data_IF_854450752939
#
_entry.id   IF_854450752939
#
_cell.length_a   1.000
_cell.length_b   1.000
_cell.length_c   1.000
_cell.angle_alpha   90.00
_cell.angle_beta   90.00
_cell.angle_gamma   90.00
#
_symmetry.space_group_name_H-M   'P 1'
#
loop_
_entity.id
_entity.type
_entity.pdbx_description
1 polymer ?
#
# COMPACT_ATOMS: atom_id res chain seq x y z
N UNK A 1 14.60 10.77 1.00
CA UNK A 1 13.73 11.68 0.47
C UNK A 1 13.69 10.21 -0.85
N UNK A 2 11.93 10.35 -1.31
CA UNK A 2 11.12 9.57 -2.18
C UNK A 2 11.21 10.46 -3.11
N UNK A 3 11.26 9.71 -4.57
CA UNK A 3 11.33 10.32 -5.87
C UNK A 3 9.96 9.92 -6.67
N UNK A 4 9.22 10.44 -7.67
CA UNK A 4 8.05 10.27 -8.04
C UNK A 4 8.55 10.40 -9.46
N UNK A 5 8.19 9.06 -10.37
CA UNK A 5 8.55 8.39 -11.96
C UNK A 5 7.42 7.32 -12.21
N UNK A 6 7.30 7.58 -13.85
CA UNK A 6 6.20 7.08 -14.52
C UNK A 6 6.81 5.46 -14.34
N UNK A 7 6.39 4.18 -14.18
CA UNK A 7 6.46 3.42 -14.18
C UNK A 7 5.29 2.97 -15.09
N UNK A 8 5.72 1.43 -16.41
CA UNK A 8 4.55 0.81 -16.95
C UNK A 8 4.54 0.19 -16.58
N UNK A 9 3.03 -0.64 -16.18
CA UNK A 9 2.42 -2.13 -15.87
C UNK A 9 2.86 -3.36 -16.86
N UNK A 10 3.53 -3.91 -16.77
CA UNK A 10 3.67 -5.59 -17.42
C UNK A 10 3.08 -6.55 -17.30
N UNK A 11 2.59 -6.29 -16.13
CA UNK A 11 2.01 -7.73 -15.68
C UNK A 11 1.18 -7.75 -14.38
N UNK A 12 0.22 -8.27 -13.42
CA UNK A 12 -0.44 -8.52 -12.51
C UNK A 12 -0.28 -10.44 -12.48
N UNK A 13 -0.37 -10.33 -11.09
CA UNK A 13 -0.44 -11.85 -10.13
C UNK A 13 -2.45 -11.86 -9.74
N UNK A 14 -2.91 -12.26 -10.28
CA UNK A 14 -4.62 -12.73 -9.82
C UNK A 14 -4.57 -13.81 -8.23
N UNK A 15 -4.77 -13.29 -7.20
CA UNK A 15 -5.14 -14.13 -6.27
C UNK A 15 -6.18 -13.87 -5.48
N UNK A 16 -6.92 -15.11 -6.13
CA UNK A 16 -8.77 -15.26 -5.73
C UNK A 16 -8.54 -15.75 -3.87
N UNK A 17 -9.15 -15.51 -3.23
CA UNK A 17 -9.14 -15.57 -1.69
C UNK A 17 -10.92 -16.05 -1.18
N UNK A 18 -10.88 -17.10 -0.36
CA UNK A 18 -12.34 -16.72 0.31
C UNK A 18 -12.64 -15.69 0.81
N UNK A 19 -13.69 -14.70 0.86
CA UNK A 19 -13.77 -13.98 1.29
C UNK A 19 -13.96 -14.21 2.89
N UNK A 20 -13.77 -13.19 4.10
CA UNK A 20 -14.10 -13.12 5.24
C UNK A 20 -15.10 -12.41 5.96
N UNK A 21 -15.81 -12.50 4.89
CA UNK A 21 -17.53 -11.41 5.70
C UNK A 21 -18.89 -12.45 5.08
N UNK A 22 -18.52 -13.63 5.01
CA UNK A 22 -19.75 -14.39 4.85
C UNK A 22 -19.91 -15.73 5.70
N UNK A 23 -21.45 -15.39 6.32
CA UNK A 23 -22.01 -15.64 7.34
C UNK A 23 -23.07 -16.93 6.44
N UNK A 24 -23.41 -17.05 5.36
CA UNK A 24 -23.60 -18.14 5.07
C UNK A 24 -23.84 -18.48 3.16
N UNK A 25 -22.80 -18.62 2.83
CA UNK A 25 -22.23 -18.43 1.16
C UNK A 25 -20.69 -18.30 0.86
N UNK A 26 -20.09 -19.67 0.29
CA UNK A 26 -18.52 -19.51 0.01
C UNK A 26 -18.63 -18.45 -1.00
N UNK A 27 -17.93 -17.65 -1.25
CA UNK A 27 -17.81 -16.44 -2.62
C UNK A 27 -16.43 -16.00 -2.41
N UNK A 28 -15.48 -16.09 -3.63
CA UNK A 28 -14.00 -15.58 -3.82
C UNK A 28 -14.29 -14.23 -4.34
N UNK A 29 -13.01 -13.50 -3.52
CA UNK A 29 -12.35 -12.33 -3.68
C UNK A 29 -11.40 -12.22 -4.31
N UNK A 30 -11.40 -11.99 -5.69
CA UNK A 30 -10.08 -11.76 -6.25
C UNK A 30 -9.54 -10.49 -6.48
N UNK A 31 -8.14 -10.28 -5.75
CA UNK A 31 -7.13 -9.42 -6.16
C UNK A 31 -6.40 -9.45 -6.78
N UNK A 32 -6.30 -8.42 -7.86
CA UNK A 32 -4.66 -7.70 -8.50
C UNK A 32 -3.61 -7.28 -8.27
N UNK A 33 -2.38 -8.33 -8.47
CA UNK A 33 -1.35 -7.44 -7.38
C UNK A 33 -0.39 -6.98 -8.92
N UNK A 34 -0.28 -5.43 -9.34
CA UNK A 34 -0.13 -5.21 -10.57
C UNK A 34 1.74 -5.42 -10.29
N UNK A 35 2.10 -5.42 -11.53
CA UNK A 35 3.55 -5.21 -11.31
C UNK A 35 4.31 -4.54 -12.32
N UNK A 36 4.91 -3.75 -12.02
CA UNK A 36 5.47 -2.14 -12.76
C UNK A 36 6.34 -2.40 -12.78
N UNK A 37 7.00 -1.97 -14.07
CA UNK A 37 8.49 -1.83 -14.33
C UNK A 37 9.11 -0.14 -14.72
N UNK A 38 9.98 0.18 -13.93
CA UNK A 38 10.16 2.01 -14.12
C UNK A 38 11.78 2.03 -14.48
N UNK A 39 12.30 2.86 -14.88
CA UNK A 39 13.83 3.01 -14.86
C UNK A 39 14.11 4.49 -14.21
N UNK A 40 15.09 4.27 -13.59
CA UNK A 40 15.75 5.11 -12.79
C UNK A 40 16.65 6.28 -13.28
N UNK A 41 17.01 7.21 -12.94
CA UNK A 41 18.20 8.01 -13.19
C UNK A 41 19.32 7.97 -13.43
N UNK A 42 19.64 6.47 -13.26
CA UNK A 42 20.72 6.13 -13.27
C UNK A 42 20.76 5.28 -14.43
N UNK A 43 19.42 4.70 -15.25
CA UNK A 43 19.66 4.22 -16.20
C UNK A 43 19.03 2.73 -16.68
N UNK A 44 19.00 2.09 -15.22
CA UNK A 44 18.64 0.91 -14.57
C UNK A 44 17.46 0.83 -14.70
N UNK A 45 16.44 -0.22 -14.85
CA UNK A 45 15.16 -0.56 -14.83
C UNK A 45 14.79 -1.20 -13.34
N UNK A 46 14.06 -1.27 -12.92
CA UNK A 46 13.67 -2.04 -11.63
C UNK A 46 12.07 -2.53 -11.71
N UNK A 47 11.65 -3.39 -11.09
CA UNK A 47 10.07 -4.05 -10.77
C UNK A 47 9.84 -3.91 -9.50
N UNK A 48 8.64 -3.53 -9.69
CA UNK A 48 7.87 -3.38 -8.27
C UNK A 48 6.55 -4.20 -8.03
N UNK A 49 6.34 -4.57 -6.93
CA UNK A 49 4.86 -5.11 -6.72
C UNK A 49 3.95 -4.27 -5.33
N UNK A 50 2.98 -3.91 -6.23
CA UNK A 50 1.81 -3.37 -4.42
C UNK A 50 1.26 -4.30 -4.13
N UNK A 51 0.78 -3.91 -3.23
CA UNK A 51 -0.35 -5.06 -2.20
C UNK A 51 -1.23 -4.79 -2.92
N UNK A 52 -1.52 -4.94 -3.99
CA UNK A 52 -2.92 -5.19 -5.06
C UNK A 52 -4.41 -4.70 -4.51
N UNK A 53 -5.63 -4.74 -5.35
CA UNK A 53 -6.84 -4.58 -5.11
C UNK A 53 -7.83 -4.97 -6.28
N UNK A 54 -8.96 -4.95 -5.40
CA UNK A 54 -10.19 -5.06 -6.80
C UNK A 54 -9.67 -4.78 -8.50
N UNK A 55 -9.09 -3.23 -8.09
CA UNK A 55 -9.13 -2.76 -9.53
C UNK A 55 -8.11 -3.61 -10.04
N UNK A 56 -8.52 -3.72 -11.59
CA UNK A 56 -7.60 -4.11 -12.55
C UNK A 56 -6.72 -3.21 -13.32
N UNK A 57 -5.92 -2.84 -13.81
CA UNK A 57 -5.40 -1.94 -14.75
C UNK A 57 -5.30 -2.28 -15.99
N UNK A 58 -4.76 -1.51 -17.20
CA UNK A 58 -4.70 -2.06 -18.36
C UNK A 58 -3.42 -2.32 -18.46
N UNK A 59 -2.80 -3.71 -18.99
CA UNK A 59 -1.21 -3.95 -19.42
C UNK A 59 -0.68 -2.86 -20.10
N UNK A 60 0.48 -2.29 -20.06
CA UNK A 60 1.44 -1.07 -20.73
C UNK A 60 0.07 0.30 -20.15
N UNK A 61 -0.37 0.28 -19.18
CA UNK A 61 -0.83 1.61 -18.59
C UNK A 61 0.28 2.32 -17.66
N UNK A 62 0.61 3.90 -18.15
CA UNK A 62 1.50 4.71 -17.37
C UNK A 62 0.88 4.80 -16.07
N UNK A 63 1.57 4.15 -15.02
CA UNK A 63 1.21 4.71 -13.42
C UNK A 63 2.56 5.49 -12.61
N UNK A 64 2.06 6.45 -11.75
CA UNK A 64 2.64 7.05 -11.18
C UNK A 64 3.25 6.29 -9.70
N UNK A 65 4.42 5.83 -9.25
CA UNK A 65 5.12 5.65 -8.47
C UNK A 65 6.16 6.44 -7.66
N UNK A 66 5.84 5.94 -6.58
CA UNK A 66 7.30 6.42 -5.82
C UNK A 66 8.28 5.63 -5.17
N UNK A 67 9.74 5.89 -5.49
CA UNK A 67 10.56 4.82 -5.08
C UNK A 67 11.83 5.89 -4.32
N UNK A 68 12.98 4.62 -3.15
CA UNK A 68 13.87 5.67 -2.83
C UNK A 68 14.88 4.75 -3.43
N UNK A 69 15.86 6.08 -4.01
CA UNK A 69 17.25 5.65 -4.68
C UNK A 69 17.70 4.99 -4.04
N UNK A 70 18.27 4.74 -2.92
CA UNK A 70 18.66 3.56 -1.73
C UNK A 70 18.34 2.15 -2.05
N UNK A 71 17.10 2.49 -2.24
CA UNK A 71 16.31 1.10 -2.08
C UNK A 71 15.08 0.92 -3.79
N UNK A 72 15.69 0.97 -4.68
CA UNK A 72 14.55 0.86 -5.84
C UNK A 72 13.39 -0.19 -5.75
N UNK A 73 13.77 -1.39 -5.06
CA UNK A 73 12.81 -2.56 -4.94
C UNK A 73 11.88 -2.01 -4.58
N UNK A 74 11.95 -1.38 -3.42
CA UNK A 74 11.27 -1.45 -2.73
C UNK A 74 9.97 -0.01 -3.01
N UNK A 75 10.07 0.21 -4.21
CA UNK A 75 8.89 1.39 -4.34
C UNK A 75 7.39 0.89 -4.42
N UNK A 76 6.28 1.97 -4.30
CA UNK A 76 5.09 1.95 -4.04
C UNK A 76 4.34 2.72 -5.33
N UNK A 77 3.13 2.35 -5.62
CA UNK A 77 2.01 3.09 -6.36
C UNK A 77 1.98 4.47 -5.47
N UNK A 78 1.95 5.52 -6.45
CA UNK A 78 1.62 6.77 -5.78
C UNK A 78 -0.41 6.70 -5.14
N UNK A 79 -1.00 6.58 -6.08
CA UNK A 79 -2.51 6.07 -5.29
C UNK A 79 -2.69 5.31 -4.11
N UNK A 80 -1.86 4.24 -3.65
CA UNK A 80 -2.32 3.59 -2.79
C UNK A 80 -2.00 4.74 -1.57
N UNK A 81 -0.68 5.40 -1.52
CA UNK A 81 -0.57 6.47 -0.31
C UNK A 81 -1.59 7.83 -0.49
N UNK A 82 -2.27 8.43 -1.29
CA UNK A 82 -3.27 8.59 -1.56
C UNK A 82 -4.80 8.00 -1.02
N UNK A 83 -4.94 7.02 -1.13
CA UNK A 83 -6.29 6.00 -0.57
C UNK A 83 -5.96 6.11 0.66
N UNK A 84 -4.82 5.20 1.41
CA UNK A 84 -4.86 4.91 2.58
C UNK A 84 -3.58 5.78 3.77
N UNK A 85 -3.47 7.10 3.07
CA UNK A 85 -2.61 8.31 3.80
C UNK A 85 -3.33 9.13 5.01
N UNK A 86 -4.92 9.50 4.30
CA UNK A 86 -6.05 9.77 5.29
C UNK A 86 -6.15 8.99 6.40
N UNK A 87 -6.53 7.40 6.11
CA UNK A 87 -6.37 6.62 6.90
C UNK A 87 -5.62 6.22 8.27
N UNK A 88 -4.25 6.45 7.84
CA UNK A 88 -3.26 6.15 8.32
C UNK A 88 -2.46 7.62 9.38
N UNK A 89 -3.03 8.52 9.16
CA UNK A 89 -3.28 9.92 9.35
C UNK A 89 -4.33 9.99 10.74
N UNK A 90 -5.25 9.72 10.59
CA UNK A 90 -6.77 9.64 11.43
C UNK A 90 -6.42 8.09 12.42
N UNK A 91 -5.62 7.27 12.03
CA UNK A 91 -5.18 6.37 13.51
C UNK A 91 -4.05 7.14 14.26
N UNK A 92 -3.23 7.76 13.65
CA UNK A 92 -1.80 8.35 14.31
C UNK A 92 -2.57 9.03 15.16
N UNK A 93 -3.42 10.37 14.61
CA UNK A 93 -4.48 11.47 15.70
C UNK A 93 -5.28 10.89 16.41
N UNK A 94 -5.22 9.55 16.75
CA UNK A 94 -6.42 9.17 17.13
C UNK A 94 -5.77 8.05 18.60
N UNK A 95 -4.78 7.37 18.30
CA UNK A 95 -4.04 6.64 18.71
C UNK A 95 -2.57 7.41 19.87
N UNK A 96 -2.63 8.30 19.38
CA UNK A 96 -1.09 9.59 20.60
C UNK A 96 -1.80 10.03 21.35
N UNK A 97 -2.83 10.04 21.54
CA UNK A 97 -4.13 11.27 22.41
C UNK A 97 -4.65 9.53 23.58
N UNK A 98 -4.87 8.68 23.22
CA UNK A 98 -5.36 7.32 23.75
C UNK A 98 -4.14 7.34 24.60
N UNK A 99 -3.25 6.64 23.99
CA UNK A 99 -1.80 6.01 24.72
C UNK A 99 -1.26 7.05 26.08
N UNK A 100 -1.85 8.81 25.59
CA UNK A 100 -1.03 9.28 27.00
C UNK A 100 -2.56 9.16 28.06
N UNK A 101 -3.46 9.17 27.30
CA UNK A 101 -4.57 9.36 28.71
C UNK A 101 -4.70 7.74 28.93
N UNK A 102 -4.43 6.73 28.59
CA UNK A 102 -4.28 5.54 29.41
C UNK A 102 -2.89 5.53 29.99
N UNK A 103 -1.93 6.19 29.92
CA UNK A 103 -0.76 6.64 30.70
C UNK A 103 -0.89 7.28 31.67
N UNK A 104 -1.68 8.41 31.62
CA UNK A 104 -2.14 9.11 32.97
C UNK A 104 -3.38 8.52 33.81
N UNK A 105 -4.26 7.24 33.14
CA UNK A 105 -4.79 6.81 34.04
C UNK A 105 -4.32 5.26 34.80
N UNK A 106 -3.39 4.70 34.15
CA UNK A 106 -2.86 3.81 34.31
C UNK A 106 -1.69 4.11 35.50
N UNK A 107 -0.84 4.81 35.26
CA UNK A 107 -0.19 5.43 36.25
C UNK A 107 -0.35 5.80 37.70
N UNK A 108 -1.95 6.46 37.70
CA UNK A 108 -3.01 6.78 39.63
C UNK A 108 -3.61 5.31 39.89
N UNK A 109 -3.35 4.21 38.52
CA UNK A 109 -3.98 2.91 39.85
C UNK A 109 -2.95 2.22 40.77
N UNK A 110 -1.71 2.13 40.12
CA UNK A 110 0.06 1.58 40.21
C UNK A 110 0.97 2.06 40.97
N UNK A 111 0.21 3.48 40.82
CA UNK A 111 1.56 4.18 41.65
C UNK A 111 0.50 4.75 43.43
#
# INVERSE_FOLDING_TARGET
>A
MSFKTKGTLVDYIEKSELSAESDTDNYYVTRYIPIIRFSTSDGKTYTIQDLGGSKKWEIKDNIDILYKPSDPEKGFIFIFQNTWGQTFALLFFSSVPLLIGFGFIGGKIWG
#
